data_IF_900527181760
#
_entry.id   IF_900527181760
#
_cell.length_a   1.000
_cell.length_b   1.000
_cell.length_c   1.000
_cell.angle_alpha   90.00
_cell.angle_beta   90.00
_cell.angle_gamma   90.00
#
_symmetry.space_group_name_H-M   'P 1'
#
loop_
_entity.id
_entity.type
_entity.pdbx_description
1 polymer ?
#
# COMPACT_ATOMS: atom_id res chain seq x y z
N UNK A 1 19.20 -4.38 10.58
CA UNK A 1 18.67 -4.27 9.13
C UNK A 1 18.05 -5.38 8.68
N UNK A 2 19.13 -6.23 8.75
CA UNK A 2 19.17 -7.29 8.55
C UNK A 2 17.67 -8.80 8.23
N UNK A 3 17.11 -8.36 10.01
CA UNK A 3 16.28 -9.11 9.93
C UNK A 3 15.28 -8.71 9.44
N UNK A 4 14.78 -7.09 9.29
CA UNK A 4 13.81 -6.46 8.69
C UNK A 4 13.84 -6.85 6.91
N UNK A 5 15.19 -7.21 6.44
CA UNK A 5 15.36 -7.39 4.46
C UNK A 5 15.00 -8.73 4.73
N UNK A 6 15.29 -10.29 5.66
CA UNK A 6 15.07 -11.47 5.74
C UNK A 6 13.35 -12.00 5.76
N UNK A 7 12.65 -10.80 6.63
CA UNK A 7 11.64 -10.83 6.82
C UNK A 7 10.79 -10.50 5.36
N UNK A 8 10.71 -9.43 4.83
CA UNK A 8 10.38 -8.85 3.86
C UNK A 8 10.81 -9.88 2.90
N UNK A 9 11.99 -10.45 2.37
CA UNK A 9 12.48 -11.66 1.35
C UNK A 9 11.14 -12.74 1.75
N UNK A 10 11.14 -13.30 3.05
CA UNK A 10 10.07 -14.11 3.47
C UNK A 10 8.82 -14.13 2.90
N UNK A 11 8.62 -12.66 2.90
CA UNK A 11 7.27 -12.27 2.53
C UNK A 11 7.03 -12.31 0.93
N UNK A 12 8.13 -12.10 0.14
CA UNK A 12 8.34 -11.97 -1.02
C UNK A 12 8.18 -13.23 -1.59
N UNK A 13 8.67 -14.30 -1.19
CA UNK A 13 8.91 -15.78 -1.39
C UNK A 13 7.11 -16.22 -1.48
N UNK A 14 6.65 -15.92 0.37
CA UNK A 14 5.22 -16.13 -0.25
C UNK A 14 4.36 -15.57 -1.14
N UNK A 15 4.17 -14.63 -1.90
CA UNK A 15 3.52 -13.73 -2.43
C UNK A 15 2.89 -12.46 -1.91
N UNK A 16 3.14 -12.20 -0.59
CA UNK A 16 3.00 -11.39 -0.26
C UNK A 16 2.36 -12.14 1.58
N UNK A 17 2.10 -10.65 2.85
CA UNK A 17 1.33 -11.11 3.67
C UNK A 17 0.28 -11.83 3.81
N UNK A 18 -0.37 -13.00 4.61
CA UNK A 18 -1.61 -13.51 5.39
C UNK A 18 -1.83 -12.03 6.26
N UNK A 19 -3.58 -11.86 5.91
CA UNK A 19 -3.67 -10.94 6.79
C UNK A 19 -3.20 -10.93 8.41
N UNK A 20 -3.07 -12.37 9.06
CA UNK A 20 -2.77 -12.49 10.03
C UNK A 20 -1.01 -11.52 10.65
N UNK A 21 -0.76 -11.15 9.37
CA UNK A 21 0.93 -10.76 9.51
C UNK A 21 0.70 -9.46 8.99
N UNK A 22 -0.11 -8.65 8.57
CA UNK A 22 -0.47 -7.50 8.09
C UNK A 22 -0.04 -6.19 9.72
N UNK A 23 -0.39 -6.57 10.75
CA UNK A 23 0.01 -5.41 11.57
C UNK A 23 1.69 -5.91 12.06
N UNK A 24 1.86 -7.36 11.99
CA UNK A 24 3.56 -7.11 11.71
C UNK A 24 4.21 -6.16 10.90
N UNK A 25 4.00 -6.38 10.20
CA UNK A 25 4.17 -6.02 8.41
C UNK A 25 4.05 -4.39 8.77
N UNK A 26 3.26 -3.84 9.26
CA UNK A 26 2.48 -2.35 9.51
C UNK A 26 3.93 -1.95 10.22
N UNK A 27 4.08 -2.30 11.38
CA UNK A 27 4.85 -2.23 12.67
C UNK A 27 6.44 -2.22 12.21
N UNK A 28 7.03 -3.15 11.70
CA UNK A 28 8.77 -2.91 10.96
C UNK A 28 8.36 -1.67 10.18
N UNK A 29 7.80 -1.48 9.14
CA UNK A 29 7.92 -0.19 8.15
C UNK A 29 7.87 1.18 8.96
N UNK A 30 6.87 1.09 9.97
CA UNK A 30 6.70 2.25 10.76
C UNK A 30 8.01 2.44 11.80
N UNK A 31 8.55 1.62 11.40
CA UNK A 31 9.99 1.22 12.69
C UNK A 31 11.03 1.88 11.73
N UNK A 32 11.26 1.20 10.70
CA UNK A 32 12.03 1.60 9.60
C UNK A 32 12.75 2.93 9.42
N UNK A 33 10.87 3.46 9.17
CA UNK A 33 10.46 4.75 8.69
C UNK A 33 10.96 5.86 10.42
N UNK A 34 10.73 6.02 11.43
CA UNK A 34 11.65 6.26 12.55
C UNK A 34 12.62 6.40 12.53
N UNK A 35 12.90 5.36 12.84
CA UNK A 35 14.80 5.13 12.94
C UNK A 35 15.38 5.57 11.67
N UNK A 36 14.93 5.75 10.26
CA UNK A 36 15.29 6.57 9.36
C UNK A 36 15.36 8.30 9.19
N UNK A 37 14.30 8.75 10.02
CA UNK A 37 13.74 10.17 10.80
C UNK A 37 15.05 10.06 11.33
N UNK A 38 15.38 9.40 12.47
CA UNK A 38 16.35 9.97 13.56
C UNK A 38 17.62 9.65 13.37
N UNK A 39 18.01 9.15 12.02
CA UNK A 39 19.18 8.31 11.25
C UNK A 39 20.30 7.63 11.16
N UNK A 40 19.57 6.78 12.22
CA UNK A 40 19.91 5.10 12.70
C UNK A 40 19.88 4.33 11.23
N UNK A 41 19.35 4.56 10.43
CA UNK A 41 19.37 3.96 8.90
C UNK A 41 19.84 4.40 7.47
N UNK A 42 20.26 4.23 7.28
CA UNK A 42 21.80 5.05 6.44
C UNK A 42 20.38 4.91 5.17
N UNK A 43 20.51 5.97 3.78
CA UNK A 43 20.26 6.03 2.27
C UNK A 43 20.75 4.21 1.76
N UNK A 44 21.10 3.78 1.81
CA UNK A 44 22.08 2.67 1.97
C UNK A 44 21.45 1.30 2.14
N UNK A 45 20.77 0.90 3.45
CA UNK A 45 19.87 0.30 3.93
C UNK A 45 18.50 0.57 3.64
N UNK A 46 17.91 1.62 3.41
CA UNK A 46 17.08 1.72 2.60
C UNK A 46 16.80 1.32 1.23
N UNK A 47 17.87 1.21 0.84
CA UNK A 47 18.38 0.79 -1.16
C UNK A 47 17.69 -0.36 -0.76
N UNK A 48 18.86 -1.36 0.01
CA UNK A 48 18.66 -2.87 -0.16
C UNK A 48 17.20 -3.26 0.73
N UNK A 49 16.46 -2.53 1.63
CA UNK A 49 15.61 -2.91 1.85
C UNK A 49 14.21 -2.74 0.78
N UNK A 50 14.05 -1.68 0.15
CA UNK A 50 13.75 -1.67 -1.22
C UNK A 50 13.97 -2.48 -1.98
N UNK A 51 15.07 -3.02 -2.21
CA UNK A 51 15.64 -4.14 -3.21
C UNK A 51 14.75 -5.47 -2.48
N UNK A 52 14.77 -5.43 -1.52
CA UNK A 52 14.22 -6.96 -1.12
C UNK A 52 12.51 -7.33 -1.22
N UNK A 53 12.28 -5.88 -1.68
CA UNK A 53 10.62 -6.18 -1.98
C UNK A 53 10.51 -6.67 -2.98
N UNK A 54 11.62 -6.57 -4.02
CA UNK A 54 11.40 -6.77 -5.62
C UNK A 54 10.51 -6.43 -6.35
N UNK A 55 9.38 -7.13 -7.14
CA UNK A 55 8.47 -7.15 -7.83
C UNK A 55 7.28 -6.18 -6.89
N UNK A 56 7.24 -6.34 -5.82
CA UNK A 56 6.28 -5.92 -5.00
C UNK A 56 6.14 -4.20 -4.74
N UNK A 57 7.77 -3.68 -5.02
CA UNK A 57 7.49 -2.29 -5.17
C UNK A 57 7.84 -2.27 -6.61
N UNK A 58 7.32 -2.91 -7.75
CA UNK A 58 6.66 -2.66 -9.10
C UNK A 58 5.44 -1.65 -9.41
N UNK A 59 5.27 -1.28 -10.38
CA UNK A 59 3.92 -0.68 -10.49
C UNK A 59 2.70 -1.85 -11.13
N UNK A 60 3.51 -3.32 -10.65
CA UNK A 60 1.83 -4.42 -11.09
C UNK A 60 1.22 -4.69 -9.49
N UNK A 61 1.82 -3.59 -8.74
CA UNK A 61 1.05 -3.64 -7.06
C UNK A 61 0.80 -2.00 -7.15
N UNK A 62 -0.27 -1.76 -6.63
CA UNK A 62 -0.54 -0.90 -5.69
C UNK A 62 0.18 -0.10 -5.21
N UNK A 63 0.91 -0.63 -3.92
CA UNK A 63 2.06 -0.40 -3.31
C UNK A 63 3.42 0.55 -3.97
N UNK A 64 3.81 -0.52 -5.15
CA UNK A 64 4.53 0.07 -5.69
C UNK A 64 3.92 1.24 -7.02
N UNK A 65 2.75 1.14 -7.33
CA UNK A 65 2.21 3.18 -8.20
C UNK A 65 2.28 3.91 -6.76
N UNK A 66 2.32 3.66 -6.11
CA UNK A 66 2.38 4.64 -5.02
C UNK A 66 3.53 5.39 -4.84
N UNK A 67 4.34 4.67 -4.61
CA UNK A 67 6.21 4.50 -4.40
C UNK A 67 6.95 5.19 -5.52
N UNK A 68 6.06 4.85 -7.12
CA UNK A 68 6.74 5.05 -8.14
C UNK A 68 6.60 5.82 -8.50
N UNK A 69 5.05 6.29 -8.43
CA UNK A 69 4.77 7.69 -9.16
C UNK A 69 5.03 7.82 -10.53
N UNK A 70 4.97 6.64 -11.48
CA UNK A 70 5.18 6.75 -12.66
C UNK A 70 4.95 7.63 -13.19
N UNK A 71 3.99 8.82 -13.36
CA UNK A 71 3.27 9.71 -13.78
C UNK A 71 3.06 10.76 -13.04
N UNK A 72 3.82 10.73 -11.89
CA UNK A 72 3.95 11.99 -10.74
C UNK A 72 2.55 11.94 -9.80
N UNK A 73 2.88 13.49 -9.53
CA UNK A 73 1.41 13.67 -8.76
C UNK A 73 -0.09 13.39 -9.92
N UNK A 74 0.28 14.28 -11.07
CA UNK A 74 -0.93 14.02 -12.34
C UNK A 74 -1.49 12.52 -12.47
N UNK A 75 -0.45 11.74 -11.85
CA UNK A 75 -0.74 10.34 -11.80
C UNK A 75 -1.47 9.46 -10.93
N UNK A 76 -2.15 10.07 -9.59
CA UNK A 76 -2.72 9.25 -8.42
C UNK A 76 -3.96 9.19 -8.69
N UNK A 77 -4.30 9.79 -10.12
CA UNK A 77 -5.76 8.98 -11.22
C UNK A 77 -5.78 7.59 -10.66
N UNK A 78 -4.78 7.37 -11.04
CA UNK A 78 -4.85 5.51 -11.55
C UNK A 78 -4.60 4.98 -10.08
N UNK A 79 -3.93 5.21 -9.03
CA UNK A 79 -3.97 4.55 -7.85
C UNK A 79 -5.27 4.94 -6.83
N UNK A 80 -6.01 6.06 -7.49
CA UNK A 80 -7.21 6.37 -6.51
C UNK A 80 -8.16 5.78 -7.55
N UNK A 81 -8.44 5.39 -8.24
CA UNK A 81 -9.28 4.42 -9.42
C UNK A 81 -9.14 2.97 -8.81
N UNK A 82 -8.43 2.22 -8.91
CA UNK A 82 -7.68 1.19 -8.24
C UNK A 82 -8.04 1.06 -6.83
N UNK A 83 -8.12 2.25 -5.99
CA UNK A 83 -8.50 1.47 -4.53
C UNK A 83 -10.03 1.63 -4.62
N UNK A 84 -10.53 2.53 -5.35
CA UNK A 84 -11.91 2.07 -5.58
C UNK A 84 -12.73 1.12 -6.40
N UNK A 85 -11.88 0.54 -6.90
CA UNK A 85 -12.43 -0.65 -7.58
C UNK A 85 -11.88 -2.00 -6.72
N UNK A 86 -11.72 -1.85 -6.16
CA UNK A 86 -10.47 -2.28 -4.91
C UNK A 86 -9.73 -3.60 -6.00
N UNK A 87 -8.90 -3.02 -6.77
CA UNK A 87 -8.40 -3.97 -7.67
C UNK A 87 -7.40 -4.87 -7.37
N UNK A 88 -7.11 -6.05 -7.35
CA UNK A 88 -6.08 -7.04 -7.46
C UNK A 88 -5.11 -7.39 -8.64
N UNK A 89 -3.80 -6.97 -8.48
CA UNK A 89 -2.80 -7.46 -9.59
C UNK A 89 -3.23 -9.27 -10.17
N UNK A 90 -3.31 -9.29 -11.28
CA UNK A 90 -3.12 -10.48 -12.32
C UNK A 90 -2.49 -11.35 -12.03
N UNK A 91 -1.22 -11.44 -11.53
CA UNK A 91 -0.24 -12.20 -10.92
C UNK A 91 -0.53 -12.70 -9.68
N UNK A 92 -0.86 -13.58 -9.56
CA UNK A 92 -0.97 -14.59 -8.25
C UNK A 92 0.21 -14.32 -6.90
N UNK A 93 1.63 -13.77 -7.55
CA UNK A 93 2.33 -13.63 -6.33
C UNK A 93 2.61 -12.20 -6.21
N UNK A 94 1.55 -11.47 -6.57
CA UNK A 94 1.43 -10.08 -6.60
C UNK A 94 0.02 -9.85 -5.53
N UNK A 95 -0.78 -10.57 -5.42
CA UNK A 95 -2.25 -10.84 -5.35
C UNK A 95 -2.14 -10.02 -3.61
N UNK A 96 -1.78 -10.91 -2.85
CA UNK A 96 -1.70 -10.65 -1.60
C UNK A 96 -1.34 -9.33 -1.07
N UNK A 97 -0.08 -8.77 -1.80
CA UNK A 97 0.54 -7.41 -1.62
C UNK A 97 -1.01 -5.96 -1.51
N UNK A 98 -1.54 -6.48 -2.89
CA UNK A 98 -2.96 -5.56 -2.97
C UNK A 98 -3.74 -5.53 -2.06
N UNK A 99 -3.90 -6.67 -1.83
CA UNK A 99 -5.09 -6.87 -0.79
C UNK A 99 -4.43 -6.56 0.97
N UNK A 100 -3.17 -6.47 0.59
CA UNK A 100 -2.59 -5.56 2.13
C UNK A 100 -2.68 -4.65 1.82
N UNK A 101 -2.69 -3.92 0.81
CA UNK A 101 -2.65 -1.88 0.61
C UNK A 101 -4.00 -1.72 0.98
N UNK A 102 -5.47 -2.53 -0.20
CA UNK A 102 -6.22 -2.36 0.18
C UNK A 102 -6.94 -2.59 2.12
N UNK A 103 -6.32 -2.98 2.97
CA UNK A 103 -6.82 -3.44 4.08
C UNK A 103 -6.35 -1.88 4.85
N UNK A 104 -5.11 -1.31 4.66
CA UNK A 104 -4.54 -0.05 5.28
C UNK A 104 -5.53 1.02 5.36
N UNK A 105 -5.50 1.76 6.33
CA UNK A 105 -6.50 3.01 6.77
C UNK A 105 -6.36 3.70 5.57
N UNK A 106 -5.12 4.37 4.83
CA UNK A 106 -5.27 4.77 4.10
C UNK A 106 -6.47 4.91 2.65
N UNK A 107 -6.24 3.38 2.18
CA UNK A 107 -7.02 3.18 1.04
C UNK A 107 -8.49 2.79 1.36
N UNK A 108 -8.75 2.33 2.57
CA UNK A 108 -10.48 2.51 3.50
C UNK A 108 -10.80 3.96 3.32
N UNK A 109 -9.95 5.14 4.03
CA UNK A 109 -10.05 6.14 4.51
C UNK A 109 -10.57 6.79 2.72
N UNK A 110 -10.01 6.61 1.64
CA UNK A 110 -10.08 6.90 0.18
C UNK A 110 -11.55 6.54 -0.32
N UNK A 111 -12.29 5.01 -0.13
CA UNK A 111 -12.99 4.48 -0.42
C UNK A 111 -14.07 5.26 1.20
N UNK A 112 -14.08 5.18 1.86
CA UNK A 112 -15.08 5.52 2.54
C UNK A 112 -15.26 7.26 2.42
N UNK A 113 -14.54 7.74 2.12
CA UNK A 113 -14.59 9.43 1.13
C UNK A 113 -15.64 9.18 0.33
N UNK A 114 -15.38 8.92 -0.78
CA UNK A 114 -16.24 8.67 -1.80
C UNK A 114 -17.84 8.19 -1.06
N UNK A 115 -17.75 6.91 -0.61
CA UNK A 115 -19.10 6.35 -0.01
C UNK A 115 -19.99 7.72 0.71
N UNK A 116 -19.17 8.31 1.40
CA UNK A 116 -20.23 9.88 2.95
C UNK A 116 -20.09 11.00 1.42
N UNK A 117 -19.75 10.69 0.23
CA UNK A 117 -20.17 12.06 -0.59
C UNK A 117 -21.39 11.41 -1.31
N UNK A 118 -21.62 10.32 -1.71
CA UNK A 118 -22.84 9.85 -2.48
C UNK A 118 -23.97 9.64 -1.37
N UNK A 119 -24.01 9.22 -0.20
CA UNK A 119 -24.92 9.21 0.79
C UNK A 119 -25.45 10.53 0.91
N UNK A 120 -24.32 12.09 1.33
CA UNK A 120 -24.63 12.82 1.70
C UNK A 120 -25.59 13.38 0.05
N UNK A 121 -25.00 13.43 -1.13
CA UNK A 121 -25.92 13.73 -2.31
C UNK A 121 -27.04 12.92 -2.36
N UNK A 122 -27.25 11.30 -1.84
CA UNK A 122 -29.12 11.30 -1.63
C UNK A 122 -29.34 11.37 -0.70
N UNK A 123 -28.79 11.70 0.23
CA UNK A 123 -30.01 12.43 1.56
C UNK A 123 -29.92 13.80 1.05
N UNK A 124 -29.53 14.25 0.23
CA UNK A 124 -30.13 15.66 -0.53
C UNK A 124 -31.34 15.49 -1.00
N UNK A 125 -31.22 14.55 -1.98
CA UNK A 125 -32.23 14.78 -3.17
C UNK A 125 -33.62 13.86 -2.52
N UNK A 126 -33.58 13.08 -1.48
CA UNK A 126 -34.32 12.72 -0.27
C UNK A 126 -35.32 14.05 0.02
N UNK A 127 -34.63 14.75 0.51
CA UNK A 127 -34.91 16.11 1.54
C UNK A 127 -35.97 16.91 0.35
N UNK A 128 -35.37 17.20 -1.16
CA UNK A 128 -35.56 18.39 -1.83
C UNK A 128 -36.99 17.61 -2.97
N UNK A 129 -37.19 15.95 -2.70
CA UNK A 129 -38.23 15.81 -3.76
C UNK A 129 -39.10 15.11 -2.70
#
# INVERSE_FOLDING_TARGET
>A
MDEHIAYIEKLVAEGGPDPSEYEALNQRIIEISDRRRDGDVTAQEIKALRQAFGQALSTGTLQGLAFRKPYGYPGDYEIIDRIYCEHIAENPELKKWDRFFHARSGAIAVRNRKSYFLDLLQSLKRQNG
#
